data_IF_983433855696
#
_entry.id   IF_983433855696
#
_cell.length_a   1.000
_cell.length_b   1.000
_cell.length_c   1.000
_cell.angle_alpha   90.00
_cell.angle_beta   90.00
_cell.angle_gamma   90.00
#
_symmetry.space_group_name_H-M   'P 1'
#
loop_
_entity.id
_entity.type
_entity.pdbx_description
1 polymer ?
#
# COMPACT_ATOMS: atom_id res chain seq x y z
N UNK A 1 -56.67 16.80 21.78
CA UNK A 1 -56.02 17.45 21.17
C UNK A 1 -54.44 17.63 21.32
N UNK A 2 -53.53 16.58 21.55
CA UNK A 2 -53.08 15.90 20.40
C UNK A 2 -51.42 16.88 20.51
N UNK A 3 -50.49 16.79 20.64
CA UNK A 3 -49.30 17.59 21.35
C UNK A 3 -48.31 17.77 20.20
N UNK A 4 -47.21 18.84 20.16
CA UNK A 4 -46.23 18.89 19.42
C UNK A 4 -45.01 17.37 19.50
N UNK A 5 -44.76 16.91 18.24
CA UNK A 5 -44.22 16.53 17.61
C UNK A 5 -42.93 17.15 17.21
N UNK A 6 -42.10 16.99 18.25
CA UNK A 6 -40.66 17.35 17.97
C UNK A 6 -39.64 15.93 17.49
N UNK A 7 -39.64 16.03 16.05
CA UNK A 7 -39.36 15.02 15.57
C UNK A 7 -37.63 14.70 15.91
N UNK A 8 -37.18 14.10 16.61
CA UNK A 8 -35.79 13.70 16.64
C UNK A 8 -35.37 13.30 15.16
N UNK A 9 -34.02 13.68 15.24
CA UNK A 9 -33.39 13.14 13.49
C UNK A 9 -33.10 12.05 14.02
N UNK A 10 -32.77 10.91 13.68
CA UNK A 10 -32.16 9.88 13.69
C UNK A 10 -30.63 10.01 13.65
N UNK A 11 -30.08 10.08 14.58
CA UNK A 11 -28.28 10.61 15.06
C UNK A 11 -27.86 8.62 14.71
N UNK A 12 -28.53 8.05 13.60
CA UNK A 12 -27.76 6.73 13.50
C UNK A 12 -27.74 6.12 11.90
N UNK A 13 -27.61 7.14 11.08
CA UNK A 13 -27.31 7.10 9.76
C UNK A 13 -25.58 7.75 9.65
N UNK A 14 -25.26 7.98 10.89
CA UNK A 14 -23.69 7.74 11.04
C UNK A 14 -22.84 6.82 10.51
N UNK A 15 -21.64 7.04 9.44
CA UNK A 15 -20.49 6.23 9.61
C UNK A 15 -20.20 5.45 8.39
N UNK A 16 -20.93 5.21 7.27
CA UNK A 16 -20.84 3.94 6.29
C UNK A 16 -20.19 4.51 5.05
N UNK A 17 -20.17 5.55 4.66
CA UNK A 17 -19.91 7.10 3.60
C UNK A 17 -18.81 7.34 3.21
N UNK A 18 -18.29 7.35 4.71
CA UNK A 18 -16.65 7.90 4.58
C UNK A 18 -15.51 6.95 5.14
N UNK A 19 -15.76 5.74 4.96
CA UNK A 19 -15.04 4.70 5.30
C UNK A 19 -13.88 4.41 3.82
N UNK A 20 -15.09 4.68 2.63
CA UNK A 20 -14.08 4.28 1.46
C UNK A 20 -12.89 4.94 1.08
N UNK A 21 -12.46 5.78 1.42
CA UNK A 21 -11.21 6.44 0.72
C UNK A 21 -10.02 5.83 1.77
N UNK A 22 -9.79 5.42 2.93
CA UNK A 22 -9.14 5.33 3.63
C UNK A 22 -8.62 4.03 3.75
N UNK A 23 -10.10 3.54 3.11
CA UNK A 23 -9.60 1.88 2.62
C UNK A 23 -8.99 1.50 1.54
N UNK A 24 -9.58 2.11 0.59
CA UNK A 24 -9.26 1.88 -0.79
C UNK A 24 -7.84 2.36 -0.75
N UNK A 25 -7.08 3.46 0.32
CA UNK A 25 -5.85 3.59 0.53
C UNK A 25 -4.88 2.55 1.39
N UNK A 26 -5.62 1.72 1.91
CA UNK A 26 -4.94 0.99 3.12
C UNK A 26 -4.49 -0.11 2.67
N UNK A 27 -5.60 -0.46 1.45
CA UNK A 27 -5.04 -1.78 0.19
C UNK A 27 -3.71 -1.93 -0.20
N UNK A 28 -3.63 -0.47 -0.81
CA UNK A 28 -2.18 -0.51 -1.42
C UNK A 28 -0.69 -1.29 -0.14
N UNK A 29 -1.27 -0.68 1.51
CA UNK A 29 -0.16 -1.27 1.91
C UNK A 29 -0.50 -2.69 2.42
N UNK A 30 -1.23 -3.36 1.91
CA UNK A 30 -1.41 -5.12 1.78
C UNK A 30 -1.26 -5.73 -0.04
N UNK A 31 -0.19 -5.18 -0.74
CA UNK A 31 -0.33 -5.93 -2.15
C UNK A 31 0.64 -6.95 -1.98
N UNK A 32 1.06 -7.51 -3.17
CA UNK A 32 1.95 -8.43 -3.66
C UNK A 32 3.09 -7.88 -2.95
N UNK A 33 3.40 -7.00 -3.20
CA UNK A 33 4.98 -6.51 -2.49
C UNK A 33 5.38 -6.69 -1.16
N UNK A 34 4.21 -6.05 -0.40
CA UNK A 34 4.29 -6.10 0.84
C UNK A 34 4.36 -7.47 1.28
N UNK A 35 3.76 -8.74 0.32
CA UNK A 35 3.87 -9.68 0.88
C UNK A 35 5.07 -10.77 0.94
N UNK A 36 6.17 -10.02 -0.38
CA UNK A 36 7.15 -10.57 -0.67
C UNK A 36 8.54 -10.26 0.21
N UNK A 37 8.66 -8.96 0.54
CA UNK A 37 9.21 -8.35 1.51
C UNK A 37 9.00 -8.83 3.28
N UNK A 38 7.73 -8.80 3.56
CA UNK A 38 7.07 -9.43 5.17
C UNK A 38 7.74 -10.98 4.68
N UNK A 39 7.41 -11.62 4.30
CA UNK A 39 7.42 -13.05 4.20
C UNK A 39 9.45 -13.15 4.06
N UNK A 40 10.21 -12.40 3.29
CA UNK A 40 11.74 -12.78 2.88
C UNK A 40 12.36 -12.18 4.19
N UNK A 41 11.88 -10.59 4.89
CA UNK A 41 12.49 -10.27 6.34
C UNK A 41 11.68 -11.51 7.29
N UNK A 42 10.91 -11.75 7.55
CA UNK A 42 10.30 -12.80 8.25
C UNK A 42 10.89 -14.40 8.00
N UNK A 43 11.57 -14.74 6.99
CA UNK A 43 12.05 -15.98 7.02
C UNK A 43 13.57 -16.18 7.48
N UNK A 44 13.95 -14.70 6.81
CA UNK A 44 15.50 -14.38 7.06
C UNK A 44 15.87 -14.02 8.50
N UNK A 45 15.55 -13.18 8.86
CA UNK A 45 15.67 -12.42 10.42
C UNK A 45 14.63 -12.34 11.53
N UNK A 46 13.94 -13.63 11.35
CA UNK A 46 12.83 -13.98 12.33
C UNK A 46 11.74 -12.94 12.63
N UNK A 47 11.99 -12.24 13.70
CA UNK A 47 10.92 -11.70 14.37
C UNK A 47 11.72 -10.65 14.51
N UNK A 48 13.05 -10.27 14.06
CA UNK A 48 13.60 -9.28 14.64
C UNK A 48 13.33 -7.91 13.81
N UNK A 49 12.47 -8.01 12.79
CA UNK A 49 12.35 -6.86 11.94
C UNK A 49 11.12 -6.45 11.79
N UNK A 50 10.04 -6.71 13.07
CA UNK A 50 8.68 -6.61 13.46
C UNK A 50 8.71 -5.04 13.76
N UNK A 51 9.72 -4.40 14.22
CA UNK A 51 9.69 -2.90 14.75
C UNK A 51 9.54 -2.20 13.81
N UNK A 52 10.55 -2.85 12.22
CA UNK A 52 10.31 -2.16 11.16
C UNK A 52 9.22 -2.00 10.72
N UNK A 53 8.50 -3.32 10.50
CA UNK A 53 6.88 -3.17 9.93
C UNK A 53 5.63 -1.80 10.82
N UNK A 54 5.74 -2.05 12.57
CA UNK A 54 5.10 -1.42 13.21
C UNK A 54 6.09 0.60 12.69
N UNK A 55 6.86 0.70 12.53
CA UNK A 55 7.30 2.08 12.94
C UNK A 55 6.91 2.73 10.88
N UNK A 56 7.42 1.64 10.28
CA UNK A 56 6.49 1.78 9.13
C UNK A 56 5.18 2.19 8.73
N UNK A 57 4.48 1.38 9.43
CA UNK A 57 3.42 1.86 9.07
C UNK A 57 2.54 3.39 10.19
N UNK A 58 3.29 3.47 11.40
CA UNK A 58 3.05 4.29 12.27
C UNK A 58 3.66 5.79 11.06
N UNK A 59 4.35 5.68 10.66
CA UNK A 59 4.66 6.56 9.05
C UNK A 59 3.86 6.50 8.14
N UNK A 60 3.21 5.67 7.45
CA UNK A 60 2.40 5.63 6.51
C UNK A 60 1.37 6.38 7.70
N UNK A 61 0.42 6.06 9.00
CA UNK A 61 -0.64 6.29 9.22
C UNK A 61 -0.44 8.57 9.27
N UNK A 62 0.70 8.94 9.79
CA UNK A 62 1.15 10.00 9.64
C UNK A 62 0.81 11.10 7.87
N UNK A 63 1.56 10.03 7.17
CA UNK A 63 1.98 10.54 5.78
C UNK A 63 0.52 10.60 5.33
N UNK A 64 -0.44 9.71 5.36
CA UNK A 64 -1.99 9.78 4.72
C UNK A 64 -2.85 10.19 5.37
N UNK A 65 -2.54 10.45 6.87
CA UNK A 65 -3.51 11.82 7.41
C UNK A 65 -3.23 13.24 6.72
N UNK A 66 -1.70 12.95 6.71
CA UNK A 66 -1.89 14.41 6.10
C UNK A 66 -1.88 14.93 4.86
N UNK A 67 -1.57 13.71 3.80
CA UNK A 67 -2.31 13.35 2.48
C UNK A 67 -4.18 13.41 2.12
N UNK A 68 -4.71 13.11 3.07
CA UNK A 68 -5.98 13.59 3.21
C UNK A 68 -6.28 14.94 3.53
N UNK A 69 -5.83 15.29 4.63
CA UNK A 69 -6.15 16.66 5.22
C UNK A 69 -5.49 17.95 3.78
N UNK A 70 -4.41 17.61 3.27
CA UNK A 70 -4.40 18.49 1.65
C UNK A 70 -5.27 18.62 0.84
N UNK A 71 -5.86 17.38 0.97
CA UNK A 71 -7.07 17.37 -0.17
C UNK A 71 -8.25 17.96 0.53
N UNK A 72 -8.60 17.80 1.89
CA UNK A 72 -9.85 18.27 2.56
C UNK A 72 -10.13 20.12 2.66
N UNK A 73 -8.21 20.08 3.04
CA UNK A 73 -8.42 22.03 3.51
C UNK A 73 -8.47 22.68 1.63
N UNK A 74 -7.77 22.20 1.23
CA UNK A 74 -7.16 22.87 -0.34
C UNK A 74 -8.40 22.38 -1.07
N UNK A 75 -9.02 21.42 -1.68
CA UNK A 75 -10.35 20.94 -2.39
C UNK A 75 -9.62 20.53 -3.64
N UNK A 76 -7.93 20.42 -3.90
CA UNK A 76 -6.91 20.07 -4.76
C UNK A 76 -5.76 18.64 -4.19
N UNK A 77 -5.90 18.04 -4.95
CA UNK A 77 -5.04 16.85 -4.96
C UNK A 77 -3.02 17.39 -4.86
N UNK A 78 -2.47 16.76 -4.53
CA UNK A 78 -1.12 16.82 -4.33
C UNK A 78 -0.49 16.82 -5.52
N UNK A 79 -0.49 16.42 -6.80
CA UNK A 79 0.30 16.72 -7.96
C UNK A 79 -0.29 17.91 -8.43
N UNK A 80 -1.32 18.48 -8.69
CA UNK A 80 -2.25 19.88 -8.74
C UNK A 80 -1.11 21.27 -8.17
N UNK A 81 -1.13 20.81 -6.54
CA UNK A 81 -0.38 21.87 -6.01
C UNK A 81 1.51 22.13 -6.98
N UNK A 82 2.05 20.88 -6.54
CA UNK A 82 2.65 20.63 -7.26
C UNK A 82 2.82 21.12 -8.71
N UNK A 83 2.26 20.91 -9.28
CA UNK A 83 2.57 21.69 -10.57
C UNK A 83 1.81 23.27 -10.96
N UNK A 84 1.42 23.61 -10.12
CA UNK A 84 0.78 25.00 -9.45
C UNK A 84 1.86 25.91 -9.20
N UNK A 85 3.09 25.56 -8.40
CA UNK A 85 3.95 25.90 -7.82
C UNK A 85 5.22 25.83 -8.20
N UNK A 86 5.42 24.70 -9.15
CA UNK A 86 6.93 24.38 -9.76
C UNK A 86 7.18 24.58 -11.28
N UNK A 87 8.18 24.95 -12.10
CA UNK A 87 8.12 25.19 -13.36
C UNK A 87 7.58 24.30 -14.09
N UNK A 88 7.21 24.01 -15.08
CA UNK A 88 7.12 23.67 -16.53
C UNK A 88 7.74 22.27 -16.77
N UNK A 89 9.64 22.63 -16.54
CA UNK A 89 10.09 21.13 -16.98
C UNK A 89 10.43 20.05 -15.54
N UNK A 90 10.29 20.77 -14.30
CA UNK A 90 10.52 20.04 -13.07
C UNK A 90 9.12 19.24 -12.80
N UNK A 91 7.74 19.61 -13.44
CA UNK A 91 6.38 19.21 -13.51
C UNK A 91 6.76 18.12 -14.33
N UNK A 92 7.36 17.90 -15.29
CA UNK A 92 7.75 17.06 -16.25
C UNK A 92 8.49 15.99 -15.55
N UNK A 93 9.49 16.15 -14.94
CA UNK A 93 10.05 15.04 -14.22
C UNK A 93 9.97 14.66 -13.04
N UNK A 94 9.00 15.06 -12.59
CA UNK A 94 7.98 14.13 -11.47
C UNK A 94 6.99 13.31 -12.25
N UNK A 95 6.43 14.40 -13.30
CA UNK A 95 5.02 13.23 -13.95
C UNK A 95 6.06 11.96 -14.52
N UNK A 96 7.01 11.72 -15.07
CA UNK A 96 7.92 10.71 -15.58
C UNK A 96 8.29 10.09 -14.18
N UNK A 97 8.88 10.19 -13.28
CA UNK A 97 8.99 9.52 -12.03
C UNK A 97 8.16 9.27 -11.37
N UNK A 98 6.77 10.13 -11.59
CA UNK A 98 5.71 9.40 -11.17
C UNK A 98 4.93 8.22 -11.63
N UNK A 99 5.13 7.98 -12.86
CA UNK A 99 4.58 7.17 -14.22
C UNK A 99 5.96 5.50 -13.66
N UNK A 100 7.13 6.20 -13.64
CA UNK A 100 8.27 5.25 -13.41
C UNK A 100 7.34 4.23 -12.03
N UNK A 101 7.05 5.16 -11.43
CA UNK A 101 6.88 4.20 -9.90
C UNK A 101 5.63 3.63 -10.33
N UNK A 102 4.27 4.23 -10.51
CA UNK A 102 3.28 3.29 -10.74
C UNK A 102 3.26 2.38 -11.82
N UNK A 103 4.16 2.25 -12.64
CA UNK A 103 4.42 1.12 -14.01
C UNK A 103 5.55 -0.24 -12.22
N UNK A 104 6.58 0.42 -11.83
CA UNK A 104 6.90 -0.81 -11.07
C UNK A 104 6.07 -1.45 -10.10
N UNK A 105 4.78 -0.42 -9.70
CA UNK A 105 4.39 -0.68 -8.53
C UNK A 105 3.07 -2.39 -9.22
N UNK A 106 2.58 -1.63 -10.13
CA UNK A 106 1.31 -2.77 -11.46
C UNK A 106 2.13 -3.94 -11.57
N UNK A 107 3.39 -3.57 -11.76
CA UNK A 107 4.31 -4.81 -12.19
C UNK A 107 4.57 -5.90 -10.75
N UNK A 108 4.93 -5.35 -10.04
CA UNK A 108 5.05 -5.86 -8.84
C UNK A 108 3.27 -6.69 -8.29
N UNK A 109 2.53 -5.85 -8.47
CA UNK A 109 0.99 -6.50 -8.02
C UNK A 109 0.52 -7.30 -9.38
N UNK A 110 0.87 -7.49 -10.54
CA UNK A 110 0.82 -8.16 -11.56
C UNK A 110 1.47 -9.21 -11.49
N UNK A 111 2.44 -9.56 -11.09
CA UNK A 111 3.37 -10.89 -11.35
C UNK A 111 2.78 -11.47 -9.44
N UNK A 112 2.72 -10.61 -8.75
CA UNK A 112 2.12 -11.26 -6.92
C UNK A 112 0.63 -11.81 -7.80
N UNK A 113 -0.01 -11.16 -8.18
CA UNK A 113 -1.52 -11.91 -8.84
C UNK A 113 -1.17 -13.22 -9.63
N UNK A 114 -0.55 -13.27 -10.63
CA UNK A 114 0.01 -14.35 -11.57
C UNK A 114 0.62 -15.33 -10.56
N UNK A 115 1.30 -15.41 -10.07
CA UNK A 115 1.87 -16.27 -9.14
C UNK A 115 0.54 -16.74 -8.38
N UNK A 116 -0.22 -15.85 -7.84
CA UNK A 116 -1.20 -16.50 -6.80
C UNK A 116 -2.02 -17.45 -7.43
N UNK A 117 -2.65 -17.04 -8.76
CA UNK A 117 -3.46 -18.11 -10.18
C UNK A 117 -2.29 -19.05 -10.21
N UNK A 118 -1.76 -19.61 -10.92
CA UNK A 118 -0.05 -20.54 -10.36
C UNK A 118 -0.13 -21.29 -9.53
N UNK A 119 -0.11 -20.78 -8.39
CA UNK A 119 -0.34 -21.00 -7.25
C UNK A 119 -1.86 -21.96 -6.83
N UNK A 120 -3.03 -21.55 -7.33
CA UNK A 120 -4.23 -22.05 -7.08
C UNK A 120 -4.36 -22.68 -7.80
N UNK A 121 -4.50 -22.93 -9.28
CA UNK A 121 -5.00 -23.70 -10.24
C UNK A 121 -3.27 -24.69 -11.10
N UNK A 122 -2.61 -24.54 -10.47
CA UNK A 122 -1.22 -25.45 -11.12
C UNK A 122 -1.12 -24.88 -12.36
N UNK A 123 -1.44 -23.78 -12.85
CA UNK A 123 -1.10 -23.25 -14.29
C UNK A 123 0.12 -22.63 -14.38
N UNK A 124 0.75 -22.28 -15.73
CA UNK A 124 1.71 -21.89 -15.94
C UNK A 124 1.84 -20.44 -15.50
N UNK A 125 2.86 -19.82 -15.26
CA UNK A 125 2.97 -18.30 -14.60
C UNK A 125 2.45 -17.47 -15.86
N UNK A 126 2.85 -17.75 -17.38
CA UNK A 126 2.05 -16.79 -18.37
C UNK A 126 0.50 -17.31 -18.73
N UNK A 127 -0.12 -18.15 -18.75
CA UNK A 127 -1.31 -18.37 -18.01
C UNK A 127 -2.06 -17.90 -16.96
N UNK A 128 -1.31 -17.67 -15.84
CA UNK A 128 -2.22 -17.05 -14.61
C UNK A 128 -1.89 -15.64 -15.22
N UNK A 129 -0.49 -15.13 -15.82
CA UNK A 129 -0.49 -13.65 -16.30
C UNK A 129 -1.93 -13.41 -17.07
N UNK A 130 -2.28 -14.15 -17.75
CA UNK A 130 -3.49 -14.34 -18.98
C UNK A 130 -4.86 -14.02 -18.58
N UNK A 131 -4.96 -14.93 -16.83
CA UNK A 131 -6.23 -14.68 -16.23
C UNK A 131 -6.10 -13.49 -15.32
N UNK A 132 -4.91 -13.05 -14.69
CA UNK A 132 -4.84 -11.70 -14.09
C UNK A 132 -5.70 -10.50 -15.11
N UNK A 133 -4.49 -10.61 -16.68
CA UNK A 133 -5.28 -9.68 -17.67
C UNK A 133 -6.90 -9.30 -17.87
N UNK A 134 -7.10 -10.62 -17.64
CA UNK A 134 -9.08 -10.90 -18.09
C UNK A 134 -9.82 -10.55 -16.84
N UNK A 135 -9.21 -10.58 -15.83
CA UNK A 135 -9.76 -10.60 -14.11
C UNK A 135 -9.74 -9.08 -13.77
N UNK A 136 -8.27 -8.30 -14.15
CA UNK A 136 -8.14 -6.77 -13.89
C UNK A 136 -9.02 -6.45 -14.91
N UNK A 137 -9.48 -6.03 -16.00
CA UNK A 137 -9.56 -5.96 -17.19
C UNK A 137 -11.49 -6.22 -17.03
N UNK A 138 -12.37 -7.47 -16.44
CA UNK A 138 -13.45 -7.19 -15.92
C UNK A 138 -13.81 -6.16 -14.55
N UNK A 139 -12.55 -5.97 -13.62
CA UNK A 139 -12.61 -5.00 -12.78
C UNK A 139 -13.00 -3.76 -12.96
N UNK A 140 -11.86 -3.31 -13.94
CA UNK A 140 -11.92 -1.94 -15.09
C UNK A 140 -13.32 -1.35 -15.62
N UNK A 141 -13.88 -2.83 -15.78
CA UNK A 141 -15.21 -2.49 -16.31
C UNK A 141 -16.48 -2.75 -15.38
N UNK A 142 -16.12 -3.14 -13.88
CA UNK A 142 -16.73 -2.50 -12.90
C UNK A 142 -16.85 -1.52 -12.01
N UNK A 143 -15.45 -0.92 -12.84
CA UNK A 143 -15.51 0.61 -12.54
C UNK A 143 -16.10 2.16 -13.05
N UNK A 144 -16.36 1.41 -14.37
CA UNK A 144 -17.23 2.08 -15.05
C UNK A 144 -18.63 2.72 -14.94
N UNK A 145 -19.09 1.94 -13.52
CA UNK A 145 -20.43 2.15 -12.21
C UNK A 145 -20.28 2.61 -11.74
N UNK A 146 -19.15 3.08 -11.36
CA UNK A 146 -18.86 4.09 -10.16
C UNK A 146 -17.71 3.60 -9.20
N UNK A 147 -17.97 4.68 -8.06
CA UNK A 147 -16.80 4.54 -7.05
C UNK A 147 -17.16 4.03 -6.26
N UNK A 148 -19.06 3.87 -5.27
CA UNK A 148 -18.87 2.46 -4.55
C UNK A 148 -19.13 1.39 -4.46
N UNK A 149 -19.10 0.80 -5.73
CA UNK A 149 -18.97 -0.84 -6.23
C UNK A 149 -17.74 -1.08 -5.52
N UNK A 150 -16.73 -0.70 -6.12
CA UNK A 150 -15.16 -0.72 -5.90
C UNK A 150 -14.83 -0.82 -5.05
N UNK A 151 -15.15 0.69 -4.01
CA UNK A 151 -14.89 0.24 -2.26
C UNK A 151 -15.70 -0.78 -1.84
N UNK A 152 -16.23 -0.95 -2.33
CA UNK A 152 -17.23 -2.61 -1.04
C UNK A 152 -16.48 -3.79 -1.65
N UNK A 153 -16.04 -3.69 -3.25
CA UNK A 153 -15.29 -5.56 -3.14
C UNK A 153 -14.10 -5.13 -3.06
N UNK A 154 -13.02 -4.15 -2.80
CA UNK A 154 -12.14 -3.92 -2.57
C UNK A 154 -11.85 -3.78 -0.76
N UNK A 155 -12.63 -3.40 -0.08
CA UNK A 155 -13.15 -3.41 1.22
C UNK A 155 -13.06 -5.21 1.93
N UNK A 156 -13.99 -5.35 0.91
CA UNK A 156 -14.30 -7.13 1.32
C UNK A 156 -12.87 -8.20 1.09
N UNK A 157 -12.47 -7.83 0.17
CA UNK A 157 -11.50 -8.42 -0.08
C UNK A 157 -10.20 -8.20 0.86
N UNK A 158 -9.78 -6.83 1.40
CA UNK A 158 -9.21 -6.53 2.24
C UNK A 158 -9.13 -7.39 3.38
N UNK A 159 -10.51 -7.40 4.13
CA UNK A 159 -11.31 -8.03 5.53
C UNK A 159 -10.86 -9.61 5.19
N UNK A 160 -11.18 -10.32 3.74
CA UNK A 160 -10.93 -11.62 3.74
C UNK A 160 -9.43 -11.80 3.48
N UNK A 161 -8.22 -11.00 3.75
CA UNK A 161 -7.34 -11.42 3.69
C UNK A 161 -6.33 -10.79 5.02
N UNK A 162 -7.08 -10.16 5.52
CA UNK A 162 -6.91 -10.01 6.84
C UNK A 162 -6.92 -10.75 7.49
N UNK A 163 -8.39 -11.84 7.77
CA UNK A 163 -9.08 -12.58 8.40
C UNK A 163 -8.51 -14.00 7.94
N UNK A 164 -7.88 -13.79 6.80
CA UNK A 164 -6.97 -15.09 6.40
C UNK A 164 -5.52 -15.24 7.20
N UNK A 165 -5.31 -14.18 7.21
CA UNK A 165 -3.64 -14.34 8.16
C UNK A 165 -4.21 -14.49 9.26
N UNK A 166 -5.51 -13.67 10.20
CA UNK A 166 -5.39 -13.95 11.57
C UNK A 166 -5.37 -15.34 11.42
N UNK A 167 -6.16 -15.92 11.20
CA UNK A 167 -6.64 -18.09 10.91
C UNK A 167 -4.99 -18.48 10.72
N UNK A 168 -4.19 -17.96 9.98
CA UNK A 168 -2.37 -18.55 9.78
C UNK A 168 -1.66 -18.37 11.16
N UNK A 169 -1.83 -17.27 11.19
CA UNK A 169 -1.37 -16.96 12.56
C UNK A 169 -1.84 -17.64 13.64
N UNK A 170 -3.17 -17.69 14.02
CA UNK A 170 -3.70 -18.54 15.23
C UNK A 170 -3.12 -19.93 15.14
N UNK A 171 -3.10 -20.42 13.94
CA UNK A 171 -2.44 -21.44 13.56
C UNK A 171 -1.09 -22.06 13.76
N UNK A 172 -0.29 -20.95 13.15
CA UNK A 172 1.00 -20.82 13.41
C UNK A 172 1.69 -20.67 14.58
N UNK A 173 0.69 -20.64 15.63
CA UNK A 173 1.22 -20.81 17.38
C UNK A 173 2.76 -20.30 17.66
N UNK A 174 2.66 -18.51 16.83
CA UNK A 174 4.08 -17.96 17.29
C UNK A 174 4.10 -17.77 18.64
N UNK A 175 5.59 -17.68 19.22
CA UNK A 175 5.53 -17.50 20.36
C UNK A 175 5.75 -15.74 20.99
N UNK A 176 4.32 -15.65 21.74
CA UNK A 176 3.81 -14.30 22.17
C UNK A 176 5.32 -13.45 22.50
N UNK A 177 6.13 -14.06 23.29
CA UNK A 177 7.13 -13.05 24.25
C UNK A 177 8.08 -12.45 23.01
N UNK A 178 8.54 -13.65 22.41
CA UNK A 178 9.22 -13.20 21.34
C UNK A 178 8.83 -12.01 20.38
N UNK A 179 7.47 -12.16 19.50
CA UNK A 179 6.84 -11.49 18.96
C UNK A 179 6.60 -9.89 19.75
N UNK A 180 6.88 -9.65 20.97
CA UNK A 180 6.90 -8.31 21.92
C UNK A 180 7.74 -7.72 21.73
N UNK A 181 8.86 -8.63 21.89
CA UNK A 181 10.74 -8.56 21.95
C UNK A 181 11.08 -7.70 20.57
N UNK A 182 10.63 -8.55 19.10
CA UNK A 182 11.30 -8.04 18.08
C UNK A 182 10.45 -6.96 17.39
N UNK A 183 8.91 -6.86 17.92
CA UNK A 183 8.29 -5.81 17.64
C UNK A 183 8.70 -3.97 18.50
N UNK A 184 9.14 -4.55 19.65
CA UNK A 184 9.33 -3.28 20.73
C UNK A 184 10.79 -3.15 20.81
N UNK A 185 11.95 -3.91 20.97
CA UNK A 185 13.54 -3.76 21.11
C UNK A 185 14.40 -3.87 19.25
N UNK A 186 14.47 -2.37 18.79
CA UNK A 186 15.33 -2.36 17.83
C UNK A 186 16.45 -2.74 17.93
N UNK A 187 17.05 -3.95 16.83
CA UNK A 187 18.37 -4.53 16.26
C UNK A 187 18.48 -4.85 14.97
N UNK A 188 19.35 -4.36 14.79
CA UNK A 188 19.55 -4.32 12.92
C UNK A 188 21.10 -5.06 13.00
N UNK A 189 21.11 -6.82 13.09
CA UNK A 189 22.20 -6.86 13.19
C UNK A 189 23.22 -7.33 11.83
N UNK A 190 23.13 -6.72 10.65
CA UNK A 190 23.71 -7.07 9.33
C UNK A 190 23.64 -5.94 8.37
N UNK A 191 24.47 -5.79 7.46
CA UNK A 191 23.92 -5.15 6.34
C UNK A 191 22.71 -5.57 5.74
N UNK A 192 22.21 -7.03 5.02
CA UNK A 192 21.27 -7.52 4.69
C UNK A 192 20.12 -6.81 5.28
N UNK A 193 19.93 -6.67 6.19
CA UNK A 193 18.95 -6.52 7.38
C UNK A 193 18.58 -4.95 6.77
N UNK A 194 19.62 -4.13 6.86
CA UNK A 194 19.11 -2.79 6.34
C UNK A 194 18.20 -2.98 4.78
N UNK A 195 19.02 -3.35 4.06
CA UNK A 195 18.38 -3.92 3.03
C UNK A 195 16.80 -4.52 2.84
N UNK A 196 16.87 -5.38 3.93
CA UNK A 196 15.39 -5.64 3.86
C UNK A 196 14.52 -4.86 4.23
N UNK A 197 14.97 -4.70 5.99
CA UNK A 197 14.34 -3.26 6.79
C UNK A 197 14.10 -2.26 5.36
N UNK A 198 14.60 -1.90 4.79
CA UNK A 198 14.49 -0.93 3.71
C UNK A 198 13.47 -1.03 3.05
N UNK A 199 13.53 -2.20 2.07
CA UNK A 199 12.35 -2.84 1.25
C UNK A 199 10.99 -2.69 2.12
N UNK A 200 11.15 -3.45 3.33
CA UNK A 200 9.74 -3.30 3.87
C UNK A 200 9.14 -2.09 4.33
N UNK A 201 10.03 -0.48 4.51
CA UNK A 201 9.99 0.46 4.61
C UNK A 201 9.55 1.18 2.67
N UNK A 202 9.97 0.97 2.16
CA UNK A 202 9.50 1.53 0.71
C UNK A 202 8.12 0.47 0.22
N UNK A 203 8.17 -0.75 0.49
CA UNK A 203 6.40 -1.16 0.39
C UNK A 203 5.10 -0.98 1.12
N UNK A 204 5.90 -0.46 2.25
CA UNK A 204 4.91 -0.25 3.27
C UNK A 204 5.02 1.53 2.90
N UNK A 205 5.53 2.75 2.06
CA UNK A 205 4.96 3.62 2.19
C UNK A 205 4.96 4.19 0.71
N UNK A 206 3.72 4.00 -0.31
CA UNK A 206 3.59 4.02 -1.18
C UNK A 206 3.57 5.22 -2.04
N UNK A 207 3.89 6.05 -2.56
CA UNK A 207 4.04 7.56 -3.40
C UNK A 207 2.55 7.70 -3.96
N UNK A 208 2.11 7.21 -4.94
CA UNK A 208 1.02 6.85 -5.41
C UNK A 208 -0.10 6.81 -5.13
N UNK A 209 -0.33 6.05 -3.57
CA UNK A 209 -1.41 6.02 -2.45
C UNK A 209 -1.07 7.40 -2.40
N UNK A 210 -0.20 8.26 -1.88
CA UNK A 210 -0.25 9.40 -0.90
C UNK A 210 -0.97 10.64 -2.37
N UNK A 211 -0.36 10.57 -3.57
CA UNK A 211 -1.64 11.34 -4.06
C UNK A 211 -2.81 10.89 -4.49
N UNK A 212 -3.20 9.52 -4.39
CA UNK A 212 -4.31 9.06 -4.77
C UNK A 212 -5.39 9.61 -3.54
N UNK A 213 -4.97 9.10 -2.47
CA UNK A 213 -5.46 9.58 -1.16
C UNK A 213 -6.12 11.10 -1.18
N UNK A 214 -5.25 12.08 -1.50
CA UNK A 214 -5.71 13.64 -1.55
C UNK A 214 -6.46 13.88 -2.81
N UNK A 215 -6.50 12.56 -3.59
CA UNK A 215 -7.57 12.66 -4.45
C UNK A 215 -9.00 12.37 -4.48
N UNK A 216 -8.82 11.42 -3.73
CA UNK A 216 -9.96 10.90 -2.64
C UNK A 216 -10.99 11.79 -1.98
N UNK A 217 -10.09 12.25 -1.38
CA UNK A 217 -10.93 13.46 -0.21
C UNK A 217 -10.76 14.78 -0.76
N UNK A 218 -10.72 15.40 -2.07
CA UNK A 218 -10.61 16.28 -2.46
C UNK A 218 -12.40 16.52 -2.97
N UNK A 219 -13.43 15.47 -3.15
CA UNK A 219 -14.47 15.31 -3.56
C UNK A 219 -15.42 15.41 -2.54
N UNK A 220 -14.71 14.98 -1.02
CA UNK A 220 -16.09 15.08 0.00
C UNK A 220 -16.35 16.48 0.48
N UNK A 221 -16.49 17.48 -0.41
CA UNK A 221 -16.81 18.86 -0.25
C UNK A 221 -17.59 19.28 0.09
N UNK A 222 -19.13 18.24 -0.13
CA UNK A 222 -20.34 18.27 0.02
C UNK A 222 -20.74 17.44 1.42
N UNK A 223 -19.74 16.84 2.08
CA UNK A 223 -20.11 16.25 3.89
C UNK A 223 -19.94 16.97 4.97
N UNK A 224 -20.29 18.39 4.58
CA UNK A 224 -20.20 19.53 6.34
C UNK A 224 -19.21 19.31 6.53
N UNK A 225 -18.76 19.88 7.84
CA UNK A 225 -17.94 21.39 8.11
C UNK A 225 -16.44 20.16 8.21
N UNK A 226 -15.02 21.24 7.74
CA UNK A 226 -14.02 20.97 7.24
C UNK A 226 -13.47 20.36 8.58
N UNK A 227 -13.51 20.79 10.16
CA UNK A 227 -13.08 19.83 10.98
C UNK A 227 -13.82 18.65 11.13
N UNK A 228 -14.79 18.85 10.83
CA UNK A 228 -15.49 17.03 11.06
C UNK A 228 -15.49 16.30 10.53
N UNK A 229 -14.93 16.86 9.08
CA UNK A 229 -14.51 15.80 7.86
C UNK A 229 -12.91 15.67 7.96
N UNK A 230 -12.09 16.29 8.39
CA UNK A 230 -10.67 16.07 9.12
C UNK A 230 -10.51 14.98 10.43
N UNK A 231 -11.44 15.33 11.60
CA UNK A 231 -11.39 14.43 12.73
C UNK A 231 -11.97 12.87 11.99
N UNK A 232 -13.33 12.84 11.23
CA UNK A 232 -13.58 11.36 10.66
C UNK A 232 -12.30 10.97 9.91
N UNK A 233 -11.85 11.79 9.05
CA UNK A 233 -10.95 10.83 8.27
C UNK A 233 -9.69 10.41 8.80
N UNK A 234 -9.42 10.81 9.76
CA UNK A 234 -8.11 10.34 10.96
C UNK A 234 -8.83 9.34 11.38
N UNK A 235 -9.88 9.21 12.10
CA UNK A 235 -10.38 7.96 12.53
C UNK A 235 -10.63 6.61 11.54
N UNK A 236 -10.91 6.90 10.38
CA UNK A 236 -10.89 6.23 9.05
C UNK A 236 -9.47 5.55 9.15
N UNK A 237 -8.40 6.56 8.99
CA UNK A 237 -7.36 6.24 7.85
C UNK A 237 -6.32 5.79 9.42
N UNK A 238 -7.02 5.94 10.91
CA UNK A 238 -5.85 5.19 12.19
C UNK A 238 -6.94 4.04 12.12
N UNK A 239 -8.07 3.34 11.83
CA UNK A 239 -8.45 2.16 11.60
C UNK A 239 -7.81 1.51 10.60
N UNK A 240 -7.98 1.92 9.45
CA UNK A 240 -7.55 1.14 7.86
C UNK A 240 -5.91 0.82 7.87
N UNK A 241 -5.17 1.98 8.21
CA UNK A 241 -3.82 1.35 8.62
C UNK A 241 -3.61 0.67 9.74
N UNK A 242 -4.40 0.34 10.94
CA UNK A 242 -4.28 -0.01 11.73
C UNK A 242 -4.63 -1.90 11.47
N UNK A 243 -5.65 -1.92 10.61
CA UNK A 243 -5.71 -3.56 10.12
C UNK A 243 -4.86 -3.66 9.18
N UNK A 244 -4.09 -2.81 8.13
CA UNK A 244 -3.01 -2.81 7.40
C UNK A 244 -1.61 -3.26 7.89
N UNK A 245 -1.55 -2.47 9.01
CA UNK A 245 -0.22 -3.02 9.58
C UNK A 245 -0.42 -4.22 10.56
N UNK A 246 -1.37 -4.58 10.68
CA UNK A 246 -1.51 -5.55 12.00
C UNK A 246 -1.15 -7.06 11.00
N UNK A 247 -2.09 -7.03 9.73
CA UNK A 247 -1.88 -7.77 8.27
C UNK A 247 -0.32 -7.89 8.35
N UNK A 248 0.11 -6.77 7.96
CA UNK A 248 1.85 -7.19 7.62
C UNK A 248 3.05 -7.53 8.94
N UNK A 249 2.23 -7.56 10.10
CA UNK A 249 2.59 -7.61 11.26
C UNK A 249 2.57 -9.51 11.08
N UNK A 250 1.29 -9.63 10.76
CA UNK A 250 1.17 -11.29 11.07
C UNK A 250 1.66 -12.04 9.77
N UNK A 251 1.82 -11.63 8.28
CA UNK A 251 2.40 -11.90 7.34
C UNK A 251 4.21 -11.73 8.09
N UNK A 252 4.66 -11.37 8.53
CA UNK A 252 5.82 -11.56 8.74
C UNK A 252 6.45 -12.52 9.94
N UNK A 253 5.40 -12.59 10.99
CA UNK A 253 5.06 -13.47 12.13
C UNK A 253 5.03 -14.56 11.57
N UNK A 254 3.68 -14.71 10.94
CA UNK A 254 3.54 -16.08 10.24
C UNK A 254 5.00 -16.93 9.36
N UNK A 255 5.57 -15.80 8.29
CA UNK A 255 6.92 -16.38 7.40
C UNK A 255 8.17 -16.44 8.98
N UNK A 256 8.48 -15.94 10.19
CA UNK A 256 9.56 -16.69 11.15
C UNK A 256 9.17 -17.52 11.66
N UNK A 257 7.81 -17.45 12.06
CA UNK A 257 7.57 -18.58 12.77
C UNK A 257 7.42 -20.27 11.90
N UNK A 258 6.73 -20.17 10.40
CA UNK A 258 7.16 -21.46 9.06
C UNK A 258 7.80 -21.46 9.28
N UNK A 259 9.03 -20.47 7.98
CA UNK A 259 10.31 -20.76 7.61
C UNK A 259 11.58 -20.51 8.24
N UNK A 260 11.40 -20.18 9.59
CA UNK A 260 12.92 -18.95 10.32
C UNK A 260 13.26 -20.63 11.29
N UNK A 261 12.15 -21.16 11.78
CA UNK A 261 12.04 -22.25 12.62
C UNK A 261 12.61 -23.91 12.03
N UNK A 262 12.41 -23.87 11.08
CA UNK A 262 12.37 -24.73 10.06
C UNK A 262 13.60 -25.14 9.39
N UNK A 263 14.62 -23.56 9.76
CA UNK A 263 16.13 -24.22 8.80
C UNK A 263 15.91 -23.76 7.16
N UNK A 264 14.50 -23.50 6.71
CA UNK A 264 14.18 -23.18 5.56
C UNK A 264 14.76 -21.53 5.08
N UNK A 265 15.90 -21.21 4.98
CA UNK A 265 16.50 -19.80 5.14
C UNK A 265 16.26 -19.24 3.62
N UNK A 266 16.46 -20.08 3.17
CA UNK A 266 16.41 -20.39 1.24
C UNK A 266 14.72 -19.76 0.91
N UNK A 267 13.85 -19.48 1.71
CA UNK A 267 12.51 -19.10 0.79
C UNK A 267 12.65 -17.91 0.70
N UNK A 268 13.03 -17.46 -0.78
CA UNK A 268 12.92 -16.13 -1.36
C UNK A 268 11.65 -16.20 -2.38
N UNK A 269 11.06 -17.12 -2.61
CA UNK A 269 10.24 -17.11 -3.46
C UNK A 269 8.63 -17.18 -2.87
N UNK A 270 7.72 -16.75 -3.17
CA UNK A 270 6.69 -17.06 -3.38
C UNK A 270 6.04 -18.12 -3.63
N UNK A 271 6.44 -18.90 -4.52
CA UNK A 271 6.23 -20.54 -4.56
C UNK A 271 6.97 -21.27 -3.75
N UNK A 272 8.31 -21.27 -3.39
CA UNK A 272 8.75 -22.19 -2.45
C UNK A 272 8.10 -21.76 -1.02
N UNK A 273 7.80 -20.38 -0.63
CA UNK A 273 6.32 -20.04 0.55
C UNK A 273 5.23 -21.30 0.69
N UNK A 274 4.37 -21.16 -0.28
CA UNK A 274 3.14 -21.95 -0.69
C UNK A 274 3.52 -23.54 -0.71
N UNK A 275 4.28 -23.99 -1.19
CA UNK A 275 4.91 -25.21 -1.08
C UNK A 275 5.61 -25.64 0.06
N UNK A 276 5.92 -24.77 1.12
CA UNK A 276 6.40 -25.02 2.31
C UNK A 276 5.63 -25.29 3.77
N UNK A 277 4.52 -24.10 3.29
CA UNK A 277 3.31 -23.97 4.07
C UNK A 277 2.45 -25.12 3.92
N UNK A 278 2.14 -26.28 2.53
CA UNK A 278 1.43 -26.81 2.50
C UNK A 278 1.53 -28.35 3.67
N UNK A 279 2.88 -28.81 3.80
CA UNK A 279 3.54 -29.72 4.80
C UNK A 279 3.24 -29.05 5.99
N UNK A 280 3.69 -27.87 6.77
CA UNK A 280 3.67 -27.33 8.10
C UNK A 280 2.31 -26.80 8.45
N UNK A 281 1.19 -26.01 7.68
CA UNK A 281 0.17 -25.65 8.02
C UNK A 281 -0.66 -26.63 7.74
N UNK A 282 -0.86 -27.17 6.57
CA UNK A 282 -1.70 -27.68 5.61
C UNK A 282 -2.31 -27.39 4.41
N UNK A 283 -2.39 -28.15 3.64
CA UNK A 283 -3.34 -27.87 2.34
C UNK A 283 -4.58 -26.67 2.16
N UNK A 284 -5.06 -26.23 3.74
CA UNK A 284 -6.03 -25.13 3.45
C UNK A 284 -5.56 -23.64 4.09
N UNK A 285 -4.10 -23.95 4.66
CA UNK A 285 -3.14 -22.46 4.51
C UNK A 285 -2.57 -22.22 3.40
N UNK A 286 -2.12 -23.26 2.45
CA UNK A 286 -1.30 -23.02 1.80
C UNK A 286 -2.68 -22.27 0.60
N UNK A 287 -3.89 -22.78 0.28
CA UNK A 287 -5.04 -22.46 -0.73
C UNK A 287 -5.48 -21.07 -0.18
N UNK A 288 -5.70 -20.69 1.24
CA UNK A 288 -5.92 -19.69 1.95
C UNK A 288 -4.73 -18.26 1.57
N UNK A 289 -3.65 -18.68 1.33
CA UNK A 289 -1.94 -17.82 1.23
C UNK A 289 -2.45 -17.57 -0.37
N UNK A 290 -2.19 -18.26 -1.11
CA UNK A 290 -2.32 -18.58 -2.56
C UNK A 290 -3.79 -17.66 -3.09
N UNK A 291 -5.09 -17.37 -2.48
CA UNK A 291 -6.23 -16.80 -2.69
C UNK A 291 -6.00 -15.31 -2.28
N UNK A 292 -5.44 -14.98 -1.06
CA UNK A 292 -5.09 -13.81 -0.27
C UNK A 292 -3.60 -12.92 -1.19
N UNK A 293 -3.17 -13.69 -1.78
CA UNK A 293 -2.09 -13.09 -2.37
C UNK A 293 -3.06 -12.81 -4.11
N UNK A 294 -3.79 -13.37 -4.78
CA UNK A 294 -4.74 -13.17 -6.14
C UNK A 294 -5.75 -12.19 -5.66
N UNK A 295 -6.18 -11.95 -4.26
CA UNK A 295 -7.52 -11.11 -3.63
C UNK A 295 -6.47 -9.62 -3.97
N UNK A 296 -5.02 -9.92 -3.09
CA UNK A 296 -4.28 -8.43 -2.95
C UNK A 296 -3.81 -7.61 -3.96
N UNK A 297 -3.44 -8.68 -5.20
CA UNK A 297 -2.55 -8.49 -6.04
C UNK A 297 -3.93 -7.70 -7.82
N UNK A 298 -4.77 -8.45 -7.01
CA UNK A 298 -6.33 -7.57 -7.84
C UNK A 298 -6.48 -6.57 -7.62
N UNK A 299 -6.99 -6.45 -5.94
CA UNK A 299 -7.44 -4.92 -5.06
C UNK A 299 -6.33 -4.16 -5.89
N UNK A 300 -5.21 -3.93 -5.70
CA UNK A 300 -4.23 -3.15 -5.53
C UNK A 300 -3.99 -2.59 -6.89
N UNK A 301 -3.83 -3.43 -8.00
CA UNK A 301 -3.97 -3.40 -9.30
C UNK A 301 -5.03 -2.05 -9.59
N UNK A 302 -6.34 -2.02 -8.96
CA UNK A 302 -6.96 -0.80 -9.39
C UNK A 302 -7.03 0.25 -9.18
N UNK A 303 -6.55 -0.03 -7.54
CA UNK A 303 -5.51 1.09 -6.41
C UNK A 303 -4.56 2.62 -7.53
N UNK A 304 -4.13 1.51 -7.90
CA UNK A 304 -2.57 1.76 -8.91
C UNK A 304 -2.79 2.34 -10.27
N UNK A 305 -3.60 2.08 -10.97
CA UNK A 305 -4.45 2.65 -12.15
C UNK A 305 -4.92 3.82 -11.82
N UNK A 306 -6.09 3.60 -10.76
CA UNK A 306 -6.65 5.18 -10.40
C UNK A 306 -5.52 6.02 -9.98
N UNK A 307 -4.20 5.77 -9.53
CA UNK A 307 -3.49 6.54 -8.79
C UNK A 307 -2.83 7.08 -9.97
N UNK A 308 -2.47 6.25 -10.96
CA UNK A 308 -1.78 6.86 -11.87
C UNK A 308 -2.50 7.67 -12.81
N UNK A 309 -3.82 7.68 -13.02
CA UNK A 309 -4.47 8.56 -13.65
C UNK A 309 -4.59 9.82 -13.03
N UNK A 310 -5.29 9.93 -11.29
CA UNK A 310 -4.97 10.83 -10.65
C UNK A 310 -3.46 11.49 -10.65
N UNK A 311 -2.27 11.26 -11.10
CA UNK A 311 -0.96 11.53 -11.13
C UNK A 311 -0.77 12.39 -12.40
N UNK A 312 -1.66 11.44 -13.18
CA UNK A 312 -1.24 12.14 -15.12
C UNK A 312 -2.02 13.41 -15.51
N UNK A 313 -2.93 12.99 -14.74
CA UNK A 313 -4.65 14.18 -14.59
C UNK A 313 -4.05 15.37 -13.54
N UNK A 314 -3.50 15.70 -12.64
CA UNK A 314 -2.72 16.15 -11.89
C UNK A 314 -1.89 17.44 -12.26
N UNK A 315 -0.53 16.40 -13.00
CA UNK A 315 0.30 16.80 -13.36
C UNK A 315 0.22 17.65 -14.82
N UNK A 316 -0.30 16.99 -16.03
CA UNK A 316 -0.56 17.01 -17.29
C UNK A 316 -1.10 17.76 -17.63
N UNK A 317 -2.58 17.11 -16.79
CA UNK A 317 -4.18 17.96 -17.63
C UNK A 317 -4.45 16.59 -18.42
N UNK A 318 -3.60 15.53 -18.63
CA UNK A 318 -4.13 14.66 -19.89
C UNK A 318 -5.22 13.69 -19.38
N UNK A 319 -5.65 12.89 -20.37
CA UNK A 319 -6.55 11.52 -20.18
C UNK A 319 -6.36 10.48 -20.95
N UNK A 320 -6.00 9.41 -20.69
CA UNK A 320 -6.33 8.37 -21.62
C UNK A 320 -7.03 7.16 -21.03
N UNK A 321 -7.55 6.74 -21.72
CA UNK A 321 -8.72 5.39 -21.42
C UNK A 321 -7.63 4.58 -20.56
N UNK A 322 -8.41 4.12 -20.14
CA UNK A 322 -8.68 2.67 -18.43
C UNK A 322 -7.42 1.83 -18.82
N UNK A 323 -8.14 1.32 -20.26
CA UNK A 323 -7.42 -0.01 -20.68
C UNK A 323 -6.56 0.39 -21.37
N UNK A 324 -6.33 1.24 -22.04
CA UNK A 324 -4.57 1.83 -22.51
C UNK A 324 -3.94 1.65 -21.60
N UNK A 325 -4.25 2.60 -20.36
CA UNK A 325 -2.73 2.84 -19.24
C UNK A 325 -2.58 1.57 -18.62
N UNK A 326 -3.67 0.66 -18.54
CA UNK A 326 -3.46 -0.84 -17.77
C UNK A 326 -2.56 -1.85 -18.79
N UNK A 327 -2.86 -1.66 -20.31
CA UNK A 327 -2.34 -2.31 -21.45
C UNK A 327 -0.64 -2.08 -21.26
N UNK A 328 -0.05 -0.70 -21.04
CA UNK A 328 0.74 -0.03 -20.88
C UNK A 328 2.13 -0.38 -19.70
N UNK A 329 0.83 -0.06 -18.88
CA UNK A 329 1.66 -0.32 -17.58
C UNK A 329 2.18 -2.07 -17.04
N UNK A 330 0.93 -2.95 -17.85
CA UNK A 330 1.08 -4.74 -17.75
C UNK A 330 2.14 -4.69 -18.87
N UNK A 331 2.96 -4.43 -19.94
CA UNK A 331 3.93 -5.03 -20.68
C UNK A 331 4.79 -5.01 -20.20
N UNK A 332 5.88 -4.35 -19.22
CA UNK A 332 6.72 -4.50 -18.65
C UNK A 332 6.37 -6.16 -17.81
N UNK A 333 5.63 -6.12 -17.41
CA UNK A 333 5.18 -7.39 -16.65
C UNK A 333 5.08 -9.02 -17.46
N UNK A 334 4.50 -8.21 -18.85
CA UNK A 334 4.75 -9.74 -19.71
C UNK A 334 6.80 -10.09 -20.59
N UNK A 335 6.82 -9.08 -20.41
CA UNK A 335 7.73 -8.63 -21.02
C UNK A 335 9.19 -9.84 -19.95
N UNK A 336 9.13 -9.33 -19.00
CA UNK A 336 9.61 -9.76 -17.82
C UNK A 336 9.58 -11.55 -18.18
N UNK A 337 8.15 -11.96 -17.34
CA UNK A 337 7.82 -12.82 -17.56
C UNK A 337 8.05 -13.39 -18.86
N UNK A 338 7.97 -13.29 -19.90
CA UNK A 338 8.71 -13.67 -21.13
C UNK A 338 9.97 -14.21 -21.11
N UNK A 339 11.16 -13.52 -20.23
CA UNK A 339 11.97 -13.33 -20.04
C UNK A 339 12.87 -14.52 -19.03
N UNK A 340 11.73 -14.74 -18.84
CA UNK A 340 12.21 -16.09 -17.36
C UNK A 340 12.76 -15.37 -16.36
N UNK A 341 12.81 -14.30 -16.26
CA UNK A 341 13.88 -13.99 -14.97
C UNK A 341 12.92 -13.84 -13.05
N UNK A 342 13.82 -13.76 -12.51
CA UNK A 342 13.28 -14.34 -11.30
C UNK A 342 12.08 -13.25 -10.55
N UNK A 343 11.10 -13.68 -10.49
CA UNK A 343 9.87 -12.95 -10.12
C UNK A 343 10.12 -12.24 -8.74
N UNK A 344 10.95 -12.79 -7.60
CA UNK A 344 11.13 -12.08 -6.42
C UNK A 344 12.02 -11.29 -6.68
N UNK A 345 12.88 -11.31 -7.19
CA UNK A 345 14.52 -10.38 -7.43
C UNK A 345 13.70 -9.05 -7.83
N UNK A 346 12.89 -9.12 -9.21
CA UNK A 346 11.83 -7.94 -9.42
C UNK A 346 10.60 -7.07 -8.71
N UNK A 347 10.56 -8.01 -7.91
CA UNK A 347 9.07 -7.65 -7.16
C UNK A 347 10.43 -6.62 -5.95
N UNK A 348 11.02 -7.35 -5.24
CA UNK A 348 12.48 -6.62 -4.58
C UNK A 348 12.52 -5.45 -5.32
N UNK A 349 13.51 -5.37 -6.03
CA UNK A 349 13.79 -4.00 -6.92
C UNK A 349 13.04 -3.05 -7.58
N UNK A 350 11.69 -3.71 -7.70
CA UNK A 350 10.82 -2.68 -7.60
C UNK A 350 10.26 -1.77 -6.30
N UNK A 351 10.27 -2.64 -5.26
CA UNK A 351 9.96 -1.88 -3.87
C UNK A 351 11.21 -0.47 -3.55
N UNK A 352 12.69 -1.26 -4.33
CA UNK A 352 13.77 -0.21 -4.08
C UNK A 352 13.58 0.94 -5.22
N UNK A 353 13.03 0.81 -6.28
CA UNK A 353 12.11 2.02 -6.90
C UNK A 353 11.36 2.74 -6.47
N UNK A 354 10.38 1.79 -5.90
CA UNK A 354 8.92 2.67 -5.11
C UNK A 354 9.48 3.51 -3.81
N UNK A 355 11.02 3.19 -2.85
CA UNK A 355 11.36 3.96 -2.22
C UNK A 355 12.25 5.49 -2.63
N UNK A 356 12.61 5.29 -3.54
CA UNK A 356 13.22 6.78 -4.31
C UNK A 356 12.07 7.84 -4.49
N UNK A 357 10.72 6.86 -4.82
CA UNK A 357 9.52 7.83 -4.86
C UNK A 357 9.21 8.59 -4.06
N UNK A 358 9.74 7.88 -2.41
CA UNK A 358 8.77 7.88 -1.02
C UNK A 358 9.34 9.79 -0.66
N UNK A 359 10.50 10.14 -0.74
CA UNK A 359 10.88 11.40 -0.58
C UNK A 359 10.47 12.88 -1.46
N UNK A 360 10.12 12.20 -2.66
CA UNK A 360 9.77 12.80 -3.83
C UNK A 360 8.28 13.32 -3.39
N UNK A 361 7.37 12.26 -2.60
CA UNK A 361 6.00 12.79 -2.83
C UNK A 361 5.87 13.38 -1.40
N UNK A 362 6.53 13.25 -0.41
CA UNK A 362 6.98 13.38 1.16
C UNK A 362 7.13 14.94 1.14
N UNK A 363 7.99 15.30 0.98
CA UNK A 363 9.01 16.70 0.70
C UNK A 363 7.95 17.70 0.39
N UNK A 364 7.02 17.61 -0.61
CA UNK A 364 6.38 18.60 -1.24
C UNK A 364 4.71 18.24 -0.17
N UNK A 365 4.60 17.19 0.41
CA UNK A 365 3.56 17.26 1.02
C UNK A 365 3.70 17.96 2.36
N UNK A 366 5.06 17.66 3.01
CA UNK A 366 5.30 18.60 4.13
C UNK A 366 5.19 19.85 4.13
N UNK A 367 6.06 20.31 2.79
CA UNK A 367 6.14 21.70 2.64
C UNK A 367 4.42 22.54 2.41
N UNK A 368 3.21 21.35 1.53
CA UNK A 368 2.42 22.49 1.70
C UNK A 368 1.47 22.25 3.02
N UNK A 369 1.57 21.03 3.36
CA UNK A 369 0.71 21.20 4.52
C UNK A 369 1.33 21.99 6.02
N UNK A 370 2.56 22.44 5.97
CA UNK A 370 3.38 23.65 6.82
C UNK A 370 3.36 24.32 6.41
N UNK A 371 2.77 24.91 5.22
CA UNK A 371 2.10 26.54 4.29
C UNK A 371 1.32 27.31 5.51
N UNK A 372 1.30 28.39 5.68
CA UNK A 372 0.18 29.06 6.36
C UNK A 372 -0.39 29.51 5.64
N UNK A 373 -0.37 30.36 3.80
CA UNK A 373 -0.75 30.89 3.05
C UNK A 373 -1.87 29.56 2.33
N UNK A 374 -1.62 28.49 2.71
CA UNK A 374 -2.87 27.43 2.09
C UNK A 374 -3.27 26.80 3.05
N UNK A 375 -2.71 26.67 4.25
CA UNK A 375 -3.64 25.62 5.56
C UNK A 375 -4.46 26.58 5.88
N UNK A 376 -4.03 27.79 6.32
CA UNK A 376 -4.34 28.72 7.24
C UNK A 376 -4.42 28.55 8.57
N UNK A 377 -5.80 28.74 9.21
CA UNK A 377 -5.55 27.87 10.69
C UNK A 377 -5.50 25.93 10.71
N UNK A 378 -5.65 25.26 9.48
CA UNK A 378 -5.17 23.95 9.52
C UNK A 378 -4.08 23.50 9.39
N UNK A 379 -3.16 24.50 9.74
CA UNK A 379 -1.56 24.10 9.62
C UNK A 379 -1.13 23.12 10.63
N UNK A 380 -0.38 22.23 10.15
CA UNK A 380 0.49 21.33 10.82
C UNK A 380 1.06 22.21 12.06
N UNK A 381 1.24 21.19 13.28
CA UNK A 381 1.28 21.71 14.46
C UNK A 381 3.10 21.37 14.73
N UNK A 382 3.61 21.92 15.30
CA UNK A 382 5.11 22.60 15.27
C UNK A 382 5.87 20.58 15.40
N UNK A 383 5.62 20.08 16.16
CA UNK A 383 5.58 18.45 16.47
C UNK A 383 5.15 17.95 15.46
N UNK A 384 4.47 17.86 14.54
CA UNK A 384 4.23 17.14 13.68
C UNK A 384 5.06 17.32 12.08
N UNK A 385 5.17 18.95 12.21
CA UNK A 385 6.66 19.42 11.22
C UNK A 385 7.84 18.89 11.57
N UNK A 386 7.83 18.12 12.37
CA UNK A 386 9.36 18.14 13.10
C UNK A 386 9.45 16.40 13.08
N UNK A 387 8.34 15.73 13.52
CA UNK A 387 7.95 14.28 13.14
C UNK A 387 8.15 14.06 11.48
N UNK A 388 7.85 14.77 10.70
CA UNK A 388 7.54 14.63 9.15
C UNK A 388 8.81 14.73 9.08
N UNK A 389 9.66 15.98 8.96
CA UNK A 389 10.97 16.13 8.68
C UNK A 389 11.76 15.02 8.75
N UNK A 390 11.77 14.30 10.36
CA UNK A 390 12.38 13.31 10.41
C UNK A 390 12.34 12.61 9.68
N UNK A 391 11.43 11.77 9.53
CA UNK A 391 10.66 11.16 8.56
C UNK A 391 11.02 10.90 7.18
N UNK A 392 11.28 12.26 6.39
CA UNK A 392 11.56 12.44 5.11
C UNK A 392 12.78 12.18 4.97
N UNK A 393 14.25 12.62 6.47
CA UNK A 393 15.16 12.38 6.72
C UNK A 393 16.07 11.05 6.90
N UNK A 394 15.13 10.55 7.89
CA UNK A 394 15.53 9.04 7.25
C UNK A 394 15.00 8.46 6.26
N UNK A 395 13.91 8.44 5.55
CA UNK A 395 13.84 8.05 3.75
C UNK A 395 14.90 8.26 2.77
N UNK A 396 15.35 9.69 3.07
CA UNK A 396 16.67 9.96 2.08
C UNK A 396 17.75 9.30 2.36
N UNK A 397 18.15 9.05 3.94
CA UNK A 397 19.02 8.39 4.14
C UNK A 397 19.29 7.18 3.74
N UNK A 398 18.14 6.47 4.43
CA UNK A 398 17.63 4.86 4.43
C UNK A 398 18.30 4.96 2.43
N UNK A 399 17.37 5.49 1.56
CA UNK A 399 17.48 5.51 0.22
C UNK A 399 19.09 5.82 -0.25
N UNK A 400 19.54 6.81 0.18
CA UNK A 400 21.05 6.95 -0.31
C UNK A 400 22.05 5.25 -0.03
N UNK A 401 21.86 4.86 1.33
CA UNK A 401 22.16 3.80 2.01
C UNK A 401 22.20 2.64 0.53
N UNK A 402 21.14 2.77 0.43
CA UNK A 402 20.54 1.48 -0.70
C UNK A 402 20.82 1.71 -1.93
N UNK A 403 21.12 3.04 -2.40
CA UNK A 403 21.87 3.16 -3.96
C UNK A 403 23.33 3.09 -3.50
N UNK A 404 24.02 3.28 -2.72
CA UNK A 404 25.75 2.87 -2.32
C UNK A 404 25.38 1.20 -2.00
N UNK A 405 24.59 0.73 -1.74
CA UNK A 405 24.61 -0.81 -1.50
C UNK A 405 24.25 -1.31 -2.27
N UNK A 406 23.41 -0.52 -3.87
CA UNK A 406 23.38 -1.33 -4.98
C UNK A 406 24.30 -1.00 -5.99
N UNK A 407 25.20 -0.07 -6.41
CA UNK A 407 26.39 0.19 -6.56
C UNK A 407 28.05 -0.27 -6.36
#
# INVERSE_FOLDING_TARGET
MQPALTTAIPARKFKLTLLGPAFIAAIGYIDPGNFATNIQAGSTFGYQLLWVVVWANLMAMLVQTLSAKLGIVTGKNLAEHIRDRLPKPAVWAYWVQAEIIAMATDLAEFIGAAVGFKLLFGVTLLEGAGITAVVTWGILMLQSRGQKPLEFVVGGLLLFVAAAYIVELVFSRPHLPSLLEGALFPGLPNSDAVYLAAGVLGATVMPHVIYLHSALTQHTQDQGSVPQRLHTTRVDVAIAMTIAGFVNLAMMAMAAAAFHSSGNQQVAELESAYQTLTPLLGQAAATLFGLSLVASGISSTVVGTLAGQVVMQGFVRFTIPLWLRRAITMAPAFVVIAMGLNTTEILVLSQVVLSFGIALALIPLLILTGDRALMGQYRNHPVTQAVGRLIVALVIGLNAYLLVAMI
#
